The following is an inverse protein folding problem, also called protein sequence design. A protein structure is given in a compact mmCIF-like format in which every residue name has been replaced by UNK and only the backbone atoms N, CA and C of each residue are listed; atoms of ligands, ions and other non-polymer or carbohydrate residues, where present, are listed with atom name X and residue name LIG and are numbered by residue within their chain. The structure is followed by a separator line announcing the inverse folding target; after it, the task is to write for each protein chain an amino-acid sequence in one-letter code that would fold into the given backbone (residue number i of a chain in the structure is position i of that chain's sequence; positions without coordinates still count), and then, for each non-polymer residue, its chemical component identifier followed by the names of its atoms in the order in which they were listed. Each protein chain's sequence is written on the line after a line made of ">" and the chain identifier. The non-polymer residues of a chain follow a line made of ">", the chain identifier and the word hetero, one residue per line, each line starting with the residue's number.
data_IF_705482805696
#
_entry.id   IF_705482805696
#
_cell.length_a   1.000
_cell.length_b   1.000
_cell.length_c   1.000
_cell.angle_alpha   90.00
_cell.angle_beta   90.00
_cell.angle_gamma   90.00
#
_symmetry.space_group_name_H-M   'P 1'
#
loop_
_entity.id
_entity.type
_entity.pdbx_description
1 polymer ?
#
# COMPACT_ATOMS: atom_id res chain seq x y z
N UNK A 1 9.11 7.95 -13.42
CA UNK A 1 8.03 8.37 -13.80
C UNK A 1 7.51 7.50 -14.69
N UNK A 2 6.25 7.50 -14.80
CA UNK A 2 5.44 6.75 -15.19
C UNK A 2 4.82 7.72 -16.43
N UNK A 3 4.55 6.99 -18.01
CA UNK A 3 3.94 8.38 -19.03
C UNK A 3 3.13 7.04 -19.96
N UNK A 4 2.01 7.49 -20.65
CA UNK A 4 1.57 6.81 -21.71
C UNK A 4 1.11 8.10 -22.17
N UNK A 5 0.35 7.35 -23.73
CA UNK A 5 0.10 8.15 -25.09
C UNK A 5 -1.33 7.78 -25.17
N UNK A 6 -2.44 8.37 -25.35
CA UNK A 6 -3.78 7.81 -25.70
C UNK A 6 -3.85 7.88 -27.67
N UNK A 7 -3.86 6.79 -27.93
CA UNK A 7 -3.45 6.74 -29.43
C UNK A 7 -4.43 7.79 -30.28
N UNK A 8 -6.22 8.45 -29.51
CA UNK A 8 -6.95 9.35 -30.56
C UNK A 8 -6.80 10.49 -30.01
N UNK A 9 -5.94 10.69 -29.21
CA UNK A 9 -5.24 12.14 -28.73
C UNK A 9 -4.14 12.65 -29.22
N UNK A 10 -3.44 11.56 -30.06
CA UNK A 10 -1.78 12.09 -30.63
C UNK A 10 -2.10 11.60 -32.56
N UNK A 11 -2.76 12.42 -32.30
CA UNK A 11 -3.39 12.66 -34.43
C UNK A 11 -1.62 12.82 -35.08
N UNK A 12 -0.86 13.39 -34.52
CA UNK A 12 0.78 13.90 -35.32
C UNK A 12 1.81 12.51 -34.98
N UNK A 13 0.99 11.72 -34.57
CA UNK A 13 1.71 10.24 -33.72
C UNK A 13 3.51 10.52 -32.95
N UNK A 14 3.48 11.86 -32.75
CA UNK A 14 4.68 12.52 -31.82
C UNK A 14 4.51 12.57 -29.87
N UNK A 15 3.33 11.87 -29.41
CA UNK A 15 2.77 12.60 -27.88
C UNK A 15 4.08 11.43 -27.07
N UNK A 16 4.36 10.47 -27.68
CA UNK A 16 5.37 9.83 -26.97
C UNK A 16 6.90 10.62 -26.79
N UNK A 17 7.14 10.76 -27.75
CA UNK A 17 8.52 12.23 -27.87
C UNK A 17 8.34 13.23 -27.08
N UNK A 18 6.85 13.61 -27.00
CA UNK A 18 6.62 14.78 -26.51
C UNK A 18 6.40 14.60 -24.66
N UNK A 19 6.03 13.66 -24.53
CA UNK A 19 6.24 12.84 -23.25
C UNK A 19 7.93 12.94 -22.64
N UNK A 20 8.41 12.15 -23.22
CA UNK A 20 9.42 11.91 -22.33
C UNK A 20 10.22 13.14 -22.44
N UNK A 21 10.11 14.27 -23.78
CA UNK A 21 10.76 15.81 -23.15
C UNK A 21 10.34 16.24 -22.09
N UNK A 22 8.81 16.48 -22.43
CA UNK A 22 8.09 16.64 -20.59
C UNK A 22 8.73 16.49 -19.32
N UNK A 23 9.05 15.15 -19.28
CA UNK A 23 10.02 14.25 -18.32
C UNK A 23 11.31 14.71 -18.07
N UNK A 24 12.06 15.03 -19.09
CA UNK A 24 13.20 15.43 -19.13
C UNK A 24 13.22 16.52 -18.44
N UNK A 25 12.31 17.47 -18.84
CA UNK A 25 12.17 19.20 -18.36
C UNK A 25 11.67 19.09 -17.22
N UNK A 26 11.07 18.16 -16.42
CA UNK A 26 10.68 18.18 -14.95
C UNK A 26 11.90 17.21 -14.27
N UNK A 27 12.38 16.75 -14.73
CA UNK A 27 13.37 15.99 -13.92
C UNK A 27 13.12 14.65 -13.41
N UNK A 28 11.61 14.05 -14.05
CA UNK A 28 11.13 12.82 -13.85
C UNK A 28 11.93 11.98 -14.17
N UNK A 29 12.76 11.57 -15.59
CA UNK A 29 13.63 10.80 -15.86
C UNK A 29 14.72 10.56 -15.03
N UNK A 30 14.76 11.07 -14.25
CA UNK A 30 16.71 10.90 -12.86
C UNK A 30 16.17 9.52 -12.67
N UNK A 31 15.09 8.65 -12.18
CA UNK A 31 14.87 7.58 -11.64
C UNK A 31 14.15 6.74 -12.62
N UNK A 32 14.07 6.87 -13.90
CA UNK A 32 14.02 6.15 -14.97
C UNK A 32 12.30 6.57 -15.46
N UNK A 33 12.16 6.20 -16.64
CA UNK A 33 10.72 6.48 -17.23
C UNK A 33 10.17 4.82 -17.33
N UNK A 34 9.00 4.87 -17.22
CA UNK A 34 8.44 3.63 -17.42
C UNK A 34 7.13 4.09 -18.93
N UNK A 35 6.90 2.96 -19.47
CA UNK A 35 5.91 2.91 -20.67
C UNK A 35 4.67 2.18 -19.93
N UNK A 36 3.32 3.01 -20.11
CA UNK A 36 2.36 1.93 -19.57
C UNK A 36 1.07 2.58 -20.32
N UNK A 37 -0.08 2.27 -20.07
CA UNK A 37 -1.14 2.41 -20.79
C UNK A 37 -2.38 3.31 -19.85
N UNK A 38 -3.40 4.69 -20.12
CA UNK A 38 -3.86 4.59 -19.29
C UNK A 38 -4.90 3.80 -18.16
N UNK A 39 -4.99 2.49 -19.06
CA UNK A 39 -5.81 1.29 -18.58
C UNK A 39 -5.10 0.94 -17.39
N UNK A 40 -3.86 0.10 -17.85
CA UNK A 40 -2.95 0.02 -16.88
C UNK A 40 -3.02 0.56 -15.39
N UNK A 41 -2.05 1.54 -15.66
CA UNK A 41 -2.06 2.54 -14.79
C UNK A 41 -3.14 3.34 -13.84
N UNK A 42 -4.37 3.44 -14.32
CA UNK A 42 -5.53 3.41 -13.64
C UNK A 42 -6.34 1.96 -12.42
N UNK A 43 -5.88 1.17 -13.26
CA UNK A 43 -6.12 -0.29 -12.47
C UNK A 43 -4.89 -0.87 -11.47
N UNK A 44 -3.79 -0.06 -11.64
CA UNK A 44 -2.76 -0.92 -10.71
C UNK A 44 -3.08 0.53 -9.49
N UNK A 45 -3.35 1.47 -9.60
CA UNK A 45 -3.56 2.63 -8.70
C UNK A 45 -4.35 2.94 -8.27
N UNK A 46 -5.43 2.90 -8.60
CA UNK A 46 -6.68 1.84 -8.04
C UNK A 46 -6.83 1.23 -6.82
N UNK A 47 -5.97 0.04 -7.52
CA UNK A 47 -5.87 -1.51 -6.44
C UNK A 47 -4.62 -0.99 -5.26
N UNK A 48 -3.67 -0.39 -5.83
CA UNK A 48 -2.74 -0.34 -4.87
C UNK A 48 -3.03 1.13 -3.81
N UNK A 49 -3.73 1.75 -4.16
CA UNK A 49 -4.70 3.04 -2.96
C UNK A 49 -5.97 2.68 -2.17
N UNK A 50 -6.30 1.74 -3.12
CA UNK A 50 -7.65 1.41 -2.63
C UNK A 50 -7.47 0.06 -1.51
N UNK A 51 -6.60 -0.46 -1.63
CA UNK A 51 -6.50 -2.07 -1.47
C UNK A 51 -5.37 -2.18 -0.01
N UNK A 52 -4.11 -1.48 -0.56
CA UNK A 52 -2.94 -1.62 -0.10
C UNK A 52 -2.96 -0.27 1.24
N UNK A 53 -3.08 0.50 0.50
CA UNK A 53 -2.97 2.14 1.29
C UNK A 53 -4.08 2.59 2.56
N UNK A 54 -5.03 2.67 1.97
CA UNK A 54 -6.11 2.61 2.54
C UNK A 54 -6.94 1.66 3.11
N UNK A 55 -7.23 0.55 2.77
CA UNK A 55 -6.97 -0.63 3.35
C UNK A 55 -6.32 -1.02 4.09
N UNK A 56 -5.33 -1.99 3.68
CA UNK A 56 -4.39 -3.40 4.68
C UNK A 56 -3.10 -2.13 5.69
N UNK A 57 -2.63 -0.92 5.42
CA UNK A 57 -2.05 -0.28 5.84
C UNK A 57 -3.06 0.24 7.52
N UNK A 58 -4.22 0.99 6.86
CA UNK A 58 -4.81 1.80 7.91
C UNK A 58 -5.39 0.77 9.11
N UNK A 59 -5.84 -0.18 8.41
CA UNK A 59 -6.63 -1.00 9.44
C UNK A 59 -5.52 -1.82 10.18
N UNK A 60 -4.96 -2.22 9.53
CA UNK A 60 -3.47 -3.42 10.11
C UNK A 60 -2.70 -2.09 11.14
N UNK A 61 -2.48 -0.75 11.03
CA UNK A 61 -1.74 -0.21 11.86
C UNK A 61 -2.61 0.14 12.81
N UNK A 62 -4.30 0.26 12.86
CA UNK A 62 -5.69 0.54 14.13
C UNK A 62 -5.41 -1.26 14.91
N UNK A 63 -5.75 -2.20 14.09
CA UNK A 63 -5.99 -3.40 14.89
C UNK A 63 -4.59 -3.56 15.56
N UNK A 64 -2.88 -3.41 14.72
CA UNK A 64 -1.71 -3.81 15.65
C UNK A 64 -1.73 -2.69 17.06
N UNK A 65 -1.64 -1.67 16.92
CA UNK A 65 -1.62 -0.88 18.16
C UNK A 65 -2.57 -1.17 18.92
N UNK A 66 -3.90 -1.39 18.69
CA UNK A 66 -4.75 -1.83 19.83
C UNK A 66 -4.32 -3.37 20.13
N UNK A 67 -4.01 -3.89 19.68
CA UNK A 67 -3.44 -5.47 20.38
C UNK A 67 -2.13 -5.12 20.94
N UNK A 68 -1.38 -4.51 20.55
CA UNK A 68 0.15 -4.09 21.38
C UNK A 68 -0.73 -3.40 23.24
N UNK A 69 -1.70 -2.43 22.56
CA UNK A 69 -1.44 -1.76 24.22
C UNK A 69 -2.46 -2.63 24.61
N UNK A 70 -3.35 -3.62 24.32
CA UNK A 70 -4.05 -4.57 24.80
C UNK A 70 -3.33 -5.69 25.85
N UNK A 71 -2.02 -5.69 25.27
CA UNK A 71 -1.02 -7.28 25.60
C UNK A 71 0.02 -6.27 26.79
N UNK A 72 -0.15 -4.97 26.87
CA UNK A 72 0.57 -4.05 28.52
C UNK A 72 1.80 -3.60 27.15
N UNK A 73 1.88 -3.48 26.41
CA UNK A 73 3.16 -2.41 25.66
C UNK A 73 2.76 -0.80 25.64
N UNK A 74 3.56 -0.11 25.87
CA UNK A 74 3.43 1.21 26.01
C UNK A 74 3.34 2.10 24.88
N UNK A 75 2.19 3.00 24.59
CA UNK A 75 1.05 3.39 23.87
C UNK A 75 2.32 4.05 22.97
N UNK A 76 3.00 5.08 23.10
CA UNK A 76 4.08 5.61 23.04
C UNK A 76 5.02 4.83 22.07
N UNK A 77 5.43 3.51 22.72
CA UNK A 77 6.52 2.59 21.72
C UNK A 77 5.84 2.04 20.57
N UNK A 78 4.34 1.83 21.12
CA UNK A 78 3.27 1.13 19.79
C UNK A 78 3.29 1.98 18.53
N UNK A 79 3.16 3.05 19.23
CA UNK A 79 2.62 4.40 18.05
C UNK A 79 3.92 4.36 17.17
N UNK A 80 5.06 4.74 17.57
CA UNK A 80 6.28 4.83 17.23
C UNK A 80 7.05 3.43 16.65
N UNK A 81 6.58 2.36 16.71
CA UNK A 81 7.07 1.07 15.94
C UNK A 81 6.06 0.79 14.86
N UNK A 82 4.97 1.72 15.13
CA UNK A 82 3.90 1.10 13.89
C UNK A 82 3.91 2.09 13.08
N UNK A 83 4.00 3.71 13.15
CA UNK A 83 4.36 4.86 12.23
C UNK A 83 5.81 4.90 11.13
N UNK A 84 6.51 4.55 11.95
CA UNK A 84 8.12 4.02 11.46
C UNK A 84 8.77 2.74 10.94
N UNK A 85 7.54 1.93 11.23
CA UNK A 85 8.23 0.75 10.94
C UNK A 85 7.44 0.02 9.39
N UNK A 86 6.57 0.75 9.20
CA UNK A 86 6.10 0.51 8.04
C UNK A 86 7.00 1.17 6.95
N UNK A 87 7.76 2.21 7.41
CA UNK A 87 8.51 2.37 6.10
C UNK A 87 9.67 2.14 6.04
N UNK A 88 10.38 1.83 7.53
CA UNK A 88 11.38 0.16 7.32
C UNK A 88 11.20 -0.17 6.92
N UNK A 89 10.47 -1.44 6.48
CA UNK A 89 9.83 -2.57 6.38
C UNK A 89 9.68 -1.82 4.86
N UNK A 90 9.28 -1.58 4.41
CA UNK A 90 9.20 -1.21 2.75
C UNK A 90 10.21 -0.91 1.82
N UNK A 91 11.17 0.04 2.78
CA UNK A 91 12.47 0.55 2.87
C UNK A 91 13.36 -0.48 1.83
N UNK A 92 13.28 -1.85 3.00
CA UNK A 92 13.98 -3.48 2.80
C UNK A 92 13.79 -3.75 1.79
N UNK A 93 11.78 -4.15 1.67
CA UNK A 93 11.52 -4.33 0.28
C UNK A 93 12.08 -3.87 -1.15
N UNK A 94 12.31 -2.82 -1.51
CA UNK A 94 12.30 -1.37 -2.48
C UNK A 94 13.73 -2.02 -2.46
N UNK A 95 14.41 -2.24 -1.69
CA UNK A 95 16.27 -2.76 -2.20
C UNK A 95 16.60 -3.95 -2.31
N UNK A 96 15.69 -4.84 -1.86
CA UNK A 96 16.63 -6.49 -2.37
C UNK A 96 14.52 -7.24 -2.60
N UNK A 97 13.90 -6.98 -2.55
CA UNK A 97 12.43 -7.43 -2.75
C UNK A 97 11.76 -8.34 -1.52
N UNK A 98 11.02 -8.83 -1.60
CA UNK A 98 10.62 -9.52 -0.27
C UNK A 98 11.84 -10.25 0.33
N UNK A 99 12.85 -10.88 -0.61
CA UNK A 99 13.78 -11.88 0.26
C UNK A 99 15.10 -11.05 1.04
N UNK A 100 14.71 -9.98 0.55
CA UNK A 100 16.01 -9.18 1.29
C UNK A 100 14.88 -8.39 2.57
N UNK A 101 13.60 -8.32 2.61
CA UNK A 101 13.05 -7.48 3.70
C UNK A 101 12.67 -8.78 4.89
N UNK A 102 12.38 -9.96 4.04
CA UNK A 102 12.67 -11.25 5.31
C UNK A 102 13.65 -12.01 5.44
N UNK A 103 14.78 -11.72 5.16
CA UNK A 103 16.20 -12.09 5.70
C UNK A 103 16.64 -10.81 6.85
N UNK A 104 16.17 -9.49 6.82
CA UNK A 104 16.13 -8.72 8.09
C UNK A 104 15.53 -9.30 9.25
N UNK A 105 14.57 -10.18 9.64
CA UNK A 105 14.21 -10.58 11.06
C UNK A 105 15.36 -11.72 11.12
N UNK A 106 14.88 -11.86 12.49
CA UNK A 106 15.88 -13.18 13.49
C UNK A 106 15.02 -14.50 13.26
N UNK A 107 15.74 -15.55 12.95
CA UNK A 107 15.09 -16.66 12.71
C UNK A 107 13.65 -17.02 13.23
N UNK A 108 13.54 -16.65 14.59
CA UNK A 108 12.10 -16.82 14.98
C UNK A 108 11.49 -16.52 14.32
N UNK A 109 11.35 -14.71 14.09
CA UNK A 109 10.57 -13.90 14.00
C UNK A 109 10.21 -14.08 12.39
N UNK A 110 11.43 -14.59 11.77
CA UNK A 110 10.92 -14.93 10.22
C UNK A 110 10.19 -16.41 9.87
N UNK A 111 10.23 -17.08 10.95
CA UNK A 111 9.51 -18.15 10.68
C UNK A 111 7.88 -17.76 11.31
N UNK A 112 7.84 -17.08 12.30
CA UNK A 112 6.32 -16.54 12.01
C UNK A 112 6.18 -15.52 11.33
N UNK A 113 6.78 -14.60 10.93
CA UNK A 113 6.17 -13.64 9.53
C UNK A 113 6.02 -14.91 8.48
N UNK A 114 6.65 -15.69 7.93
CA UNK A 114 6.11 -16.93 7.26
C UNK A 114 4.65 -17.42 7.65
N UNK A 115 4.24 -18.10 8.80
CA UNK A 115 3.75 -18.43 9.07
C UNK A 115 1.97 -17.72 8.76
N UNK A 116 2.11 -16.76 9.44
CA UNK A 116 1.05 -15.23 9.68
C UNK A 116 0.87 -15.00 7.86
N UNK A 117 1.85 -14.63 7.09
CA UNK A 117 1.61 -13.81 5.79
C UNK A 117 0.97 -14.91 4.99
N UNK A 118 0.97 -16.76 5.04
CA UNK A 118 0.36 -17.65 4.51
C UNK A 118 -1.20 -17.43 4.92
N UNK A 119 -1.71 -17.40 6.32
CA UNK A 119 -3.12 -17.29 6.96
C UNK A 119 -3.83 -16.08 6.73
N UNK A 120 -2.64 -14.74 6.40
CA UNK A 120 -3.12 -13.63 5.59
C UNK A 120 -3.27 -13.74 4.44
N UNK A 121 -2.88 -14.62 3.17
CA UNK A 121 -2.89 -14.67 2.28
C UNK A 121 -4.42 -15.33 1.90
N UNK A 122 -4.67 -15.98 2.81
CA UNK A 122 -5.91 -16.90 2.53
C UNK A 122 -7.30 -16.24 3.42
N UNK A 123 -7.23 -15.11 4.19
CA UNK A 123 -7.99 -14.29 4.57
C UNK A 123 -8.27 -13.24 3.30
N UNK A 124 -7.03 -12.92 2.80
CA UNK A 124 -6.82 -11.25 2.31
C UNK A 124 -7.60 -11.64 0.55
N UNK A 125 -7.14 -12.74 0.12
CA UNK A 125 -7.44 -12.89 -1.16
C UNK A 125 -8.88 -12.79 -1.64
N UNK A 126 -10.18 -13.01 -1.06
CA UNK A 126 -10.76 -12.49 -1.38
C UNK A 126 -11.68 -11.35 -1.59
N UNK A 127 -11.09 -10.47 -0.49
CA UNK A 127 -11.24 -9.07 -0.37
C UNK A 127 -10.55 -8.57 -2.01
N UNK A 128 -9.01 -8.70 -2.34
CA UNK A 128 -8.43 -8.49 -3.22
C UNK A 128 -8.96 -8.47 -4.76
N UNK A 129 -9.69 -10.16 -4.73
CA UNK A 129 -10.57 -10.44 -6.10
C UNK A 129 -11.70 -9.55 -6.08
N UNK A 130 -12.45 -9.01 -4.88
CA UNK A 130 -13.25 -8.66 -5.24
C UNK A 130 -12.78 -6.63 -5.22
N UNK A 131 -12.00 -6.18 -4.73
CA UNK A 131 -11.56 -4.88 -4.85
C UNK A 131 -11.25 -4.76 -6.33
N UNK A 132 -10.38 -5.79 -7.21
CA UNK A 132 -9.69 -5.31 -8.67
C UNK A 132 -11.52 -5.79 -9.26
N UNK A 133 -12.56 -6.21 -9.14
CA UNK A 133 -13.76 -6.23 -9.61
C UNK A 133 -14.29 -5.38 -9.68
N UNK A 134 -14.47 -4.66 -8.32
CA UNK A 134 -15.06 -3.14 -8.59
C UNK A 134 -14.28 -2.25 -8.93
N UNK A 135 -13.10 -2.22 -9.10
CA UNK A 135 -12.27 -1.47 -10.29
C UNK A 135 -12.56 -1.48 -11.48
N UNK A 136 -12.66 -2.87 -11.62
CA UNK A 136 -12.76 -3.47 -13.33
C UNK A 136 -14.06 -2.89 -13.69
N UNK A 137 -14.93 -2.86 -13.06
CA UNK A 137 -16.62 -2.95 -13.35
C UNK A 137 -16.89 -1.74 -13.44
N UNK A 138 -16.06 -0.74 -12.87
CA UNK A 138 -16.22 0.80 -12.43
C UNK A 138 -17.37 1.10 -11.25
N UNK A 139 -17.70 -0.15 -10.47
CA UNK A 139 -18.48 -0.02 -9.27
C UNK A 139 -17.67 1.21 -8.20
N UNK A 140 -16.56 0.82 -8.19
CA UNK A 140 -15.82 1.68 -7.14
C UNK A 140 -16.35 3.67 -7.74
N UNK A 141 -15.84 3.75 -8.82
CA UNK A 141 -15.87 4.97 -9.41
C UNK A 141 -17.25 5.67 -9.53
N UNK A 142 -18.39 4.68 -9.70
CA UNK A 142 -19.66 5.06 -9.56
C UNK A 142 -19.92 5.65 -8.14
N UNK A 143 -19.47 4.67 -7.23
CA UNK A 143 -19.45 4.81 -5.66
C UNK A 143 -18.82 6.25 -5.34
N UNK A 144 -17.78 6.25 -5.56
CA UNK A 144 -16.80 7.56 -5.41
C UNK A 144 -17.87 9.00 -5.47
N UNK A 145 -18.29 8.78 -6.79
CA UNK A 145 -18.68 9.86 -7.42
C UNK A 145 -19.76 10.03 -6.96
N UNK A 146 -20.65 9.29 -6.57
CA UNK A 146 -22.19 8.97 -5.60
C UNK A 146 -21.94 9.65 -4.49
N UNK A 147 -20.88 9.55 -3.99
CA UNK A 147 -20.57 10.42 -2.36
C UNK A 147 -20.02 11.90 -2.54
N UNK A 148 -19.50 11.95 -3.51
CA UNK A 148 -18.89 13.32 -4.14
C UNK A 148 -20.30 14.49 -4.41
N UNK A 149 -21.01 13.55 -5.44
CA UNK A 149 -22.31 14.06 -5.38
C UNK A 149 -23.42 14.45 -3.86
N UNK A 150 -23.41 13.49 -2.74
CA UNK A 150 -23.37 13.98 -1.63
C UNK A 150 -22.38 14.94 -0.83
N UNK A 151 -21.92 15.55 -1.46
CA UNK A 151 -20.78 16.66 -0.32
C UNK A 151 -19.75 15.33 0.98
N UNK A 152 -19.29 14.53 -0.13
CA UNK A 152 -18.65 13.62 0.62
C UNK A 152 -19.04 13.19 1.90
N UNK A 153 -20.36 13.04 2.05
CA UNK A 153 -21.07 12.64 2.88
C UNK A 153 -19.98 11.45 3.58
N UNK A 154 -19.73 10.00 3.04
CA UNK A 154 -19.43 8.68 3.86
C UNK A 154 -17.77 9.43 3.84
N UNK A 155 -17.59 9.75 3.19
CA UNK A 155 -15.79 10.36 3.21
C UNK A 155 -15.53 10.47 4.59
N UNK A 156 -16.24 12.29 4.70
CA UNK A 156 -16.23 13.05 5.94
C UNK A 156 -16.51 12.08 7.39
N UNK A 157 -17.34 11.40 6.74
CA UNK A 157 -17.63 10.61 8.44
C UNK A 157 -16.66 9.37 9.00
N UNK A 158 -16.19 9.10 7.72
CA UNK A 158 -14.90 7.52 8.36
C UNK A 158 -14.05 8.47 8.18
N UNK A 159 -13.22 9.79 7.80
CA UNK A 159 -12.42 10.78 8.41
C UNK A 159 -12.36 10.99 9.84
N UNK A 160 -13.78 11.41 9.87
CA UNK A 160 -13.82 11.49 11.93
C UNK A 160 -13.72 10.29 12.19
N UNK A 161 -14.30 9.28 11.98
CA UNK A 161 -14.66 7.78 12.89
C UNK A 161 -12.98 7.37 12.84
N UNK A 162 -12.18 7.45 12.00
CA UNK A 162 -10.89 7.12 12.14
C UNK A 162 -9.81 8.03 12.48
N UNK A 163 -9.97 9.50 12.93
CA UNK A 163 -9.17 10.34 13.83
C UNK A 163 -9.42 10.69 15.00
N UNK A 164 -11.03 9.42 15.44
CA UNK A 164 -10.96 9.25 16.98
C UNK A 164 -10.44 7.67 17.50
N UNK A 165 -9.68 7.32 16.93
CA UNK A 165 -9.32 5.67 17.05
C UNK A 165 -7.71 5.98 17.57
N UNK A 166 -7.83 5.36 18.85
CA UNK A 166 -6.56 5.70 19.80
C UNK A 166 -5.64 5.52 18.95
N UNK A 167 -5.28 4.90 18.30
CA UNK A 167 -3.68 4.82 17.26
C UNK A 167 -3.62 6.51 16.62
N UNK A 168 -4.63 6.99 16.48
CA UNK A 168 -4.27 8.61 15.59
C UNK A 168 -3.94 9.80 16.43
N UNK A 169 -4.88 9.84 17.62
CA UNK A 169 -4.69 9.98 19.48
C UNK A 169 -3.22 9.88 20.30
N UNK A 170 -2.37 8.66 19.45
CA UNK A 170 -1.09 8.29 19.98
C UNK A 170 -0.43 9.57 19.79
N UNK A 171 0.54 9.19 20.95
CA UNK A 171 1.93 10.37 20.87
C UNK A 171 2.62 9.30 20.59
N UNK A 172 4.33 9.21 19.59
CA UNK A 172 5.10 8.54 19.49
C UNK A 172 6.19 8.79 20.48
N UNK A 173 6.79 8.06 21.28
CA UNK A 173 7.79 8.13 21.84
C UNK A 173 8.85 8.87 21.23
N UNK A 174 9.44 9.61 22.20
CA UNK A 174 10.56 10.71 21.38
C UNK A 174 11.76 9.51 21.49
N UNK A 175 11.99 8.47 22.27
CA UNK A 175 13.38 7.36 22.20
C UNK A 175 13.54 7.08 20.67
N UNK A 176 14.57 6.68 20.36
CA UNK A 176 14.64 6.26 19.14
C UNK A 176 14.79 4.26 19.59
N UNK A 177 13.98 3.95 18.56
CA UNK A 177 13.94 2.20 18.13
C UNK A 177 15.14 2.00 17.36
N UNK A 178 15.60 0.92 18.13
CA UNK A 178 16.81 0.59 17.14
C UNK A 178 15.83 -0.04 15.58
N UNK A 179 16.73 -0.51 14.63
CA UNK A 179 16.23 -0.80 12.97
C UNK A 179 15.99 -2.01 13.60
N UNK A 180 16.56 -2.74 13.92
CA UNK A 180 16.24 -4.43 14.20
C UNK A 180 14.87 -4.56 15.43
N UNK A 181 14.42 -3.89 15.67
CA UNK A 181 13.45 -4.18 16.28
C UNK A 181 11.83 -3.54 15.51
N UNK A 182 12.41 -2.63 14.32
CA UNK A 182 11.02 -2.93 13.65
C UNK A 182 10.69 -3.94 12.61
N UNK A 183 11.55 -4.98 12.73
CA UNK A 183 11.78 -6.45 12.24
C UNK A 183 10.91 -7.07 13.16
N UNK A 184 11.76 -7.53 14.13
CA UNK A 184 11.24 -8.45 15.15
C UNK A 184 10.31 -8.36 15.90
N UNK A 185 9.59 -6.84 16.37
CA UNK A 185 8.51 -6.54 16.91
C UNK A 185 7.70 -5.97 16.13
N UNK A 186 7.68 -6.07 14.53
CA UNK A 186 6.47 -5.97 13.60
C UNK A 186 6.48 -6.81 12.48
N UNK A 187 6.67 -7.99 13.06
CA UNK A 187 6.05 -9.39 12.52
C UNK A 187 4.98 -9.13 11.80
N UNK A 188 4.03 -8.38 12.35
CA UNK A 188 2.58 -8.34 11.95
C UNK A 188 2.94 -7.44 10.91
N UNK A 189 3.38 -6.52 10.46
CA UNK A 189 3.78 -5.66 9.34
C UNK A 189 4.37 -6.09 8.74
N UNK A 190 5.40 -6.94 8.73
CA UNK A 190 6.15 -8.03 7.35
C UNK A 190 5.13 -8.92 6.80
N UNK A 191 4.79 -9.51 7.91
CA UNK A 191 3.75 -10.36 7.04
C UNK A 191 2.66 -9.84 6.17
N UNK A 192 2.03 -8.69 6.80
CA UNK A 192 0.77 -7.90 6.20
C UNK A 192 1.95 -7.37 4.19
N UNK A 193 3.16 -6.86 4.75
CA UNK A 193 3.44 -6.27 3.47
C UNK A 193 4.18 -7.27 2.32
N UNK A 194 4.29 -8.91 3.00
CA UNK A 194 4.65 -9.85 2.19
C UNK A 194 3.54 -10.15 1.49
N UNK A 195 1.96 -10.64 2.36
CA UNK A 195 0.89 -11.13 1.76
C UNK A 195 0.53 -10.30 0.82
N UNK A 196 0.27 -8.75 1.24
CA UNK A 196 -0.09 -8.13 0.29
C UNK A 196 0.30 -7.79 -0.90
N UNK A 197 1.78 -7.46 -1.01
CA UNK A 197 2.48 -7.48 -1.69
C UNK A 197 2.39 -8.23 -3.44
N UNK A 198 2.38 -9.67 -2.77
CA UNK A 198 2.27 -11.30 -3.58
C UNK A 198 0.80 -10.77 -4.29
N UNK A 199 -0.50 -10.53 -2.93
CA UNK A 199 -1.72 -10.61 -3.50
C UNK A 199 -1.91 -9.37 -4.38
N UNK A 200 -1.43 -8.72 -4.55
CA UNK A 200 -1.32 -7.23 -5.04
C UNK A 200 -0.71 -7.24 -6.41
N UNK A 201 0.47 -8.06 -6.96
CA UNK A 201 0.85 -8.50 -7.61
C UNK A 201 -0.03 -9.43 -8.58
N UNK A 202 -0.12 -10.99 -8.31
CA UNK A 202 -1.21 -12.36 -8.55
C UNK A 202 -2.83 -11.36 -9.33
N UNK A 203 -3.32 -10.56 -8.33
CA UNK A 203 -4.60 -9.99 -8.92
C UNK A 203 -4.20 -8.72 -10.08
N UNK A 204 -3.31 -8.34 -10.17
CA UNK A 204 -3.11 -7.21 -11.16
C UNK A 204 -2.77 -8.07 -12.74
N UNK A 205 -1.68 -9.09 -12.17
CA UNK A 205 -1.25 -9.98 -13.61
C UNK A 205 -3.02 -10.68 -14.16
N UNK A 206 -3.70 -11.25 -13.01
CA UNK A 206 -4.74 -12.62 -13.49
C UNK A 206 -5.79 -11.02 -14.26
N UNK A 207 -5.59 -10.04 -13.77
CA UNK A 207 -6.88 -8.92 -14.24
C UNK A 207 -6.06 -8.16 -15.79
N UNK A 208 -5.26 -9.13 -16.01
CA UNK A 208 -4.37 -9.01 -17.51
C UNK A 208 -3.18 -7.86 -17.50
N UNK A 209 -3.62 -7.00 -16.23
CA UNK A 209 -2.39 -6.27 -16.33
C UNK A 209 -0.48 -6.54 -16.59
N UNK A 210 0.14 -6.32 -17.63
CA UNK A 210 1.34 -7.20 -18.00
C UNK A 210 2.36 -6.10 -17.69
N UNK A 211 2.32 -5.15 -17.45
CA UNK A 211 3.72 -4.05 -17.20
C UNK A 211 3.72 -3.42 -15.68
#
# INVERSE_FOLDING_TARGET
>A
TLIAVHGENDPNGDGLEIAKAYCCGTGGDRAGVLFSSFTAEVKSDLMGEQTILCGVLQTGSILFYNKMVASGIDSGYAAKLIQYGWETVTEALKHGGITNMMDRLSNPAKIKAFELADELKEIMTPLFEKHMDDVLSGHFSATMMKDWANNDADLLRWREETNNEPFEQAEAQAAVIPEQEYFDNGILMVAMVKAGVELAFDTMVASGIKE
#
